data_IF_422102001357
#
_entry.id   IF_422102001357
#
_cell.length_a   1.000
_cell.length_b   1.000
_cell.length_c   1.000
_cell.angle_alpha   90.00
_cell.angle_beta   90.00
_cell.angle_gamma   90.00
#
_symmetry.space_group_name_H-M   'P 1'
#
loop_
_entity.id
_entity.type
_entity.pdbx_description
1 polymer ?
#
# COMPACT_ATOMS: atom_id res chain seq x y z
N UNK A 1 22.38 20.79 32.34
CA UNK A 1 21.50 22.01 31.49
C UNK A 1 20.32 20.59 31.33
N UNK A 2 19.02 21.32 31.65
CA UNK A 2 17.97 20.81 31.49
C UNK A 2 17.40 20.64 30.20
N UNK A 3 17.50 19.35 29.72
CA UNK A 3 16.96 19.35 27.85
C UNK A 3 15.52 19.93 27.85
N UNK A 4 15.75 20.89 26.65
CA UNK A 4 14.35 21.03 26.51
C UNK A 4 13.40 20.13 25.59
N UNK A 5 11.91 19.94 27.19
CA UNK A 5 11.04 18.37 26.60
C UNK A 5 10.52 18.66 25.46
N UNK A 6 10.52 17.97 24.40
CA UNK A 6 10.06 17.55 23.21
C UNK A 6 8.17 17.07 23.67
N UNK A 7 7.75 18.27 22.55
CA UNK A 7 6.29 17.87 22.26
C UNK A 7 5.81 17.41 21.12
N UNK A 8 4.96 16.31 21.09
CA UNK A 8 4.95 15.62 19.96
C UNK A 8 3.42 15.91 19.60
N UNK A 9 3.20 16.25 18.35
CA UNK A 9 1.58 16.10 17.84
C UNK A 9 1.16 14.22 17.17
N UNK A 10 0.04 14.02 17.81
CA UNK A 10 0.05 12.68 17.15
C UNK A 10 -1.64 12.53 17.11
N UNK A 11 -1.92 11.62 16.02
CA UNK A 11 -3.29 11.40 15.87
C UNK A 11 -3.61 9.98 16.31
N UNK A 12 -4.43 9.82 17.16
CA UNK A 12 -5.34 8.49 17.83
C UNK A 12 -6.68 7.90 17.44
N UNK A 13 -6.80 7.03 17.86
CA UNK A 13 -8.04 6.33 17.41
C UNK A 13 -8.90 6.75 18.47
N UNK A 14 -9.95 7.66 18.31
CA UNK A 14 -10.80 8.16 19.02
C UNK A 14 -12.11 6.98 19.19
N UNK A 15 -12.45 6.31 18.26
CA UNK A 15 -13.74 5.84 18.45
C UNK A 15 -13.40 4.78 17.35
N UNK A 16 -14.64 4.05 17.09
CA UNK A 16 -14.55 2.44 15.86
C UNK A 16 -15.71 3.17 14.90
N UNK A 17 -15.08 2.67 13.67
CA UNK A 17 -15.92 3.52 12.85
C UNK A 17 -17.35 2.21 12.49
N UNK A 18 -18.05 2.65 12.51
CA UNK A 18 -19.08 1.80 11.87
C UNK A 18 -19.30 2.21 9.92
N UNK A 19 -18.70 1.28 9.17
CA UNK A 19 -18.58 1.78 7.97
C UNK A 19 -17.32 2.62 7.43
N UNK A 20 -18.00 3.17 6.75
CA UNK A 20 -16.40 4.38 6.09
C UNK A 20 -15.91 5.28 7.23
N UNK A 21 -14.78 5.39 7.78
CA UNK A 21 -14.15 6.34 8.79
C UNK A 21 -14.71 7.49 8.42
N UNK A 22 -15.13 8.47 9.41
CA UNK A 22 -15.40 9.85 9.77
C UNK A 22 -14.00 10.35 10.44
N UNK A 23 -13.83 11.85 10.40
CA UNK A 23 -13.24 12.93 10.67
C UNK A 23 -13.10 12.47 12.84
N UNK A 24 -14.82 12.09 13.27
CA UNK A 24 -14.89 12.23 14.93
C UNK A 24 -13.76 10.85 15.20
N UNK A 25 -13.85 10.18 14.03
CA UNK A 25 -12.52 8.44 14.62
C UNK A 25 -11.34 9.10 15.07
N UNK A 26 -11.13 10.06 14.95
CA UNK A 26 -9.87 10.43 15.03
C UNK A 26 -9.50 11.68 15.98
N UNK A 27 -8.63 11.61 16.62
CA UNK A 27 -8.77 12.62 17.53
C UNK A 27 -6.99 13.32 17.76
N UNK A 28 -6.55 14.81 17.09
CA UNK A 28 -4.92 15.42 17.43
C UNK A 28 -4.99 15.25 18.51
N UNK A 29 -3.86 15.20 19.27
CA UNK A 29 -3.56 15.20 20.65
C UNK A 29 -1.71 15.85 20.70
N UNK A 30 -1.42 16.83 21.61
CA UNK A 30 -0.21 17.22 21.82
C UNK A 30 0.01 16.23 23.48
N UNK A 31 1.38 15.85 23.53
CA UNK A 31 2.20 14.92 24.47
C UNK A 31 3.91 15.35 24.73
N UNK A 32 4.24 15.25 25.47
CA UNK A 32 5.07 15.97 26.52
C UNK A 32 5.78 14.67 26.34
N UNK A 33 7.10 14.37 25.41
CA UNK A 33 8.08 13.39 25.54
C UNK A 33 8.60 12.97 26.56
N UNK A 34 8.93 12.01 27.54
CA UNK A 34 9.72 11.86 28.03
C UNK A 34 11.25 11.81 27.48
N UNK A 35 12.19 12.37 28.62
CA UNK A 35 13.62 12.07 28.41
C UNK A 35 14.69 10.64 27.96
N UNK A 36 15.09 10.67 27.08
CA UNK A 36 15.57 9.23 26.48
C UNK A 36 16.36 8.47 27.10
N UNK A 37 15.73 7.73 27.59
CA UNK A 37 17.03 6.57 28.27
C UNK A 37 17.83 5.98 27.65
N UNK A 38 19.05 5.40 27.75
CA UNK A 38 20.05 4.77 27.43
C UNK A 38 19.80 3.24 26.45
N UNK A 39 20.08 3.64 25.09
CA UNK A 39 19.83 2.69 23.92
C UNK A 39 18.44 3.82 23.42
N UNK A 40 17.46 4.47 23.46
CA UNK A 40 16.89 5.20 22.27
C UNK A 40 17.28 6.13 22.21
N UNK A 41 16.56 6.14 20.54
CA UNK A 41 16.79 7.44 19.81
C UNK A 41 14.80 8.72 19.76
N UNK A 42 15.64 9.64 19.46
CA UNK A 42 14.12 10.45 19.39
C UNK A 42 14.15 10.72 18.03
N UNK A 43 13.09 10.13 16.98
CA UNK A 43 12.66 10.61 16.02
C UNK A 43 11.77 11.70 15.38
N UNK A 44 11.77 12.62 14.56
CA UNK A 44 10.84 13.72 14.26
C UNK A 44 10.91 12.68 12.58
N UNK A 45 9.70 12.63 12.35
CA UNK A 45 8.27 12.51 11.71
C UNK A 45 9.11 13.28 10.33
N UNK A 46 9.48 13.08 9.14
CA UNK A 46 9.22 13.86 8.01
C UNK A 46 8.28 13.34 7.02
N UNK A 47 7.63 12.12 6.94
CA UNK A 47 6.70 11.58 6.02
C UNK A 47 6.09 10.67 6.86
N UNK A 48 4.85 10.35 6.50
CA UNK A 48 3.95 9.30 7.21
C UNK A 48 3.47 8.72 5.68
N UNK A 49 3.31 6.94 5.79
CA UNK A 49 2.39 5.98 4.73
C UNK A 49 0.89 6.72 5.63
N UNK A 50 0.51 6.60 4.21
CA UNK A 50 -1.28 6.21 4.37
C UNK A 50 -1.31 4.82 3.50
N UNK A 51 -2.01 4.19 3.86
CA UNK A 51 -1.98 2.89 3.51
C UNK A 51 -3.64 2.19 4.08
N UNK A 52 -4.13 1.57 2.76
CA UNK A 52 -5.61 0.84 3.31
C UNK A 52 -5.82 0.02 3.99
N UNK A 53 -4.65 -0.69 4.27
CA UNK A 53 -4.84 -1.95 5.65
C UNK A 53 -4.83 -1.18 7.09
N UNK A 54 -4.73 -0.08 7.16
CA UNK A 54 -5.26 0.87 8.74
C UNK A 54 -6.34 0.97 8.68
N UNK A 55 -7.45 0.93 7.76
CA UNK A 55 -8.69 0.68 7.84
C UNK A 55 -8.79 -0.32 8.65
N UNK A 56 -8.51 -1.66 9.15
CA UNK A 56 -8.58 -3.37 8.99
C UNK A 56 -7.83 -2.59 10.82
N UNK A 57 -6.79 -2.42 10.84
CA UNK A 57 -6.68 -1.71 12.24
C UNK A 57 -7.13 -0.93 13.41
N UNK A 58 -8.80 -0.36 12.11
CA UNK A 58 -9.58 0.57 13.47
C UNK A 58 -10.60 -0.40 14.15
N UNK A 59 -10.65 -1.49 13.40
CA UNK A 59 -11.89 -2.82 13.80
C UNK A 59 -11.38 -3.62 14.92
N UNK A 60 -11.90 -4.22 15.56
CA UNK A 60 -11.78 -5.21 16.58
C UNK A 60 -11.73 -6.65 16.21
N UNK A 61 -12.62 -6.93 14.99
CA UNK A 61 -12.39 -7.97 14.32
C UNK A 61 -11.32 -8.78 13.85
N UNK A 62 -11.38 -10.18 13.92
CA UNK A 62 -10.43 -10.82 13.75
C UNK A 62 -9.94 -10.69 12.75
N UNK A 63 -8.22 -10.57 13.08
CA UNK A 63 -7.44 -9.90 11.38
C UNK A 63 -5.77 -10.39 11.80
N UNK A 64 -5.01 -10.67 10.53
CA UNK A 64 -4.01 -10.57 11.02
C UNK A 64 -2.71 -10.28 11.38
N UNK A 65 -3.26 -9.10 12.03
CA UNK A 65 -2.81 -8.42 13.58
C UNK A 65 -3.67 -7.93 14.22
N UNK A 66 -2.69 -7.74 15.37
CA UNK A 66 -3.96 -6.44 16.49
C UNK A 66 -4.36 -5.06 15.94
N UNK A 67 -5.43 -4.68 16.30
CA UNK A 67 -6.21 -3.95 15.96
C UNK A 67 -5.55 -2.25 17.06
N UNK A 68 -5.76 -1.20 16.53
CA UNK A 68 -5.36 -0.45 17.27
C UNK A 68 -6.01 -0.01 18.49
N UNK A 69 -5.88 0.25 19.55
CA UNK A 69 -6.56 0.57 20.96
C UNK A 69 -7.14 1.79 20.93
N UNK A 70 -8.60 1.93 21.53
CA UNK A 70 -8.59 3.68 21.58
C UNK A 70 -7.85 4.33 22.39
N UNK A 71 -7.45 5.67 21.96
CA UNK A 71 -6.70 6.65 22.53
C UNK A 71 -5.39 5.84 22.49
N UNK A 72 -5.31 5.15 21.37
CA UNK A 72 -3.96 4.90 21.13
C UNK A 72 -3.43 5.19 19.85
N UNK A 73 -2.17 5.52 19.80
CA UNK A 73 -1.75 6.35 18.53
C UNK A 73 -2.03 5.89 17.20
N UNK A 74 -2.92 5.89 16.01
CA UNK A 74 -2.96 4.92 14.30
C UNK A 74 -1.90 4.87 13.80
N UNK A 75 -1.78 3.59 13.70
CA UNK A 75 -0.49 3.10 13.63
C UNK A 75 -0.26 3.57 11.45
N UNK A 76 1.25 3.51 11.36
CA UNK A 76 1.51 3.76 10.15
C UNK A 76 3.19 3.72 9.82
N UNK A 77 3.53 3.32 8.95
CA UNK A 77 4.93 3.30 8.53
C UNK A 77 4.94 4.97 8.29
N UNK A 78 6.67 4.99 8.77
CA UNK A 78 7.01 6.86 8.55
C UNK A 78 8.53 6.26 7.86
N UNK A 79 8.91 7.97 7.64
CA UNK A 79 10.45 8.05 7.46
C UNK A 79 10.66 9.62 8.44
N UNK A 80 11.84 8.65 9.02
CA UNK A 80 12.00 9.68 10.12
C UNK A 80 13.46 10.40 10.31
N UNK A 81 13.71 11.36 10.72
CA UNK A 81 15.28 11.60 11.00
C UNK A 81 15.34 11.69 12.66
N UNK A 82 16.81 10.63 12.80
CA UNK A 82 17.54 10.86 13.79
C UNK A 82 17.54 12.30 14.64
N UNK A 83 16.53 12.98 15.51
CA UNK A 83 16.76 14.30 16.23
C UNK A 83 18.06 14.28 17.37
N UNK A 84 17.77 13.12 18.09
CA UNK A 84 18.53 12.93 19.29
C UNK A 84 18.88 11.49 19.54
N UNK A 85 19.93 10.84 19.95
CA UNK A 85 20.63 9.32 20.05
C UNK A 85 21.72 9.32 20.82
N UNK A 86 20.73 8.29 21.97
CA UNK A 86 21.43 7.57 23.18
C UNK A 86 21.59 5.75 22.64
N UNK A 87 21.44 5.91 21.49
CA UNK A 87 21.72 4.29 20.88
C UNK A 87 22.89 4.01 19.90
N UNK A 88 23.68 2.91 20.06
CA UNK A 88 25.23 2.70 19.91
C UNK A 88 24.87 2.75 18.06
N UNK A 89 23.99 2.42 17.57
CA UNK A 89 23.44 2.28 16.26
C UNK A 89 23.25 3.32 15.79
N UNK A 90 22.97 4.11 16.03
CA UNK A 90 22.02 5.64 15.28
C UNK A 90 22.87 6.49 16.00
N UNK A 91 22.68 7.77 14.70
CA UNK A 91 23.51 8.92 15.41
C UNK A 91 22.24 10.05 14.61
N UNK A 92 22.78 11.40 15.14
CA UNK A 92 21.79 12.67 15.22
C UNK A 92 21.81 13.01 13.33
N UNK A 93 20.66 13.16 12.46
CA UNK A 93 20.85 13.19 11.23
C UNK A 93 20.50 11.95 10.47
N UNK A 94 20.41 10.84 11.45
CA UNK A 94 20.36 9.79 10.31
C UNK A 94 18.93 9.58 9.44
N UNK A 95 18.76 9.38 8.78
CA UNK A 95 17.39 9.08 8.17
C UNK A 95 16.78 7.68 8.31
N UNK A 96 15.59 7.32 9.05
CA UNK A 96 15.06 5.88 9.40
C UNK A 96 13.77 5.68 8.44
N UNK A 97 13.77 4.14 8.47
CA UNK A 97 12.28 3.73 8.38
C UNK A 97 11.70 2.58 9.40
N UNK A 98 10.16 3.10 9.64
CA UNK A 98 9.73 2.17 10.82
C UNK A 98 8.00 2.47 10.64
N UNK A 99 8.07 1.53 11.60
CA UNK A 99 6.36 1.49 12.17
C UNK A 99 6.05 2.55 13.54
N UNK A 100 6.75 3.67 12.92
CA UNK A 100 6.57 4.89 14.11
C UNK A 100 4.88 5.56 14.44
N UNK A 101 4.09 5.48 13.79
CA UNK A 101 2.68 6.11 13.66
C UNK A 101 2.28 7.17 12.91
N UNK A 102 1.25 7.61 13.68
CA UNK A 102 0.55 9.03 12.88
C UNK A 102 0.97 9.94 14.02
N UNK A 103 1.94 10.08 14.06
CA UNK A 103 2.76 11.26 15.02
C UNK A 103 3.81 12.03 14.64
N UNK A 104 4.50 13.27 15.09
CA UNK A 104 5.18 13.95 14.49
C UNK A 104 7.08 13.55 14.83
N UNK A 105 6.70 13.67 16.42
CA UNK A 105 7.69 12.61 16.84
C UNK A 105 7.66 11.66 17.68
N UNK A 106 8.59 10.38 17.74
CA UNK A 106 8.84 9.37 18.72
C UNK A 106 9.99 9.30 19.46
N UNK A 107 9.51 8.06 20.55
CA UNK A 107 11.04 7.80 21.05
C UNK A 107 11.02 5.91 20.57
N UNK A 108 12.25 5.56 20.45
CA UNK A 108 12.29 3.80 19.52
C UNK A 108 13.81 3.50 20.09
N UNK A 109 13.44 2.13 20.83
CA UNK A 109 14.61 1.72 21.06
C UNK A 109 15.50 1.09 19.65
N UNK A 110 15.32 1.36 18.42
CA UNK A 110 16.00 0.88 17.35
C UNK A 110 15.43 -0.22 16.52
N UNK A 111 14.84 -1.34 17.44
CA UNK A 111 14.50 -2.31 17.06
C UNK A 111 13.87 -2.62 15.62
N UNK A 112 12.29 -1.31 15.50
CA UNK A 112 11.30 -1.54 14.49
C UNK A 112 11.66 -0.22 13.70
N UNK A 113 13.16 0.54 13.79
CA UNK A 113 13.40 1.14 12.72
C UNK A 113 14.72 0.71 12.19
N UNK A 114 14.89 1.00 10.28
CA UNK A 114 15.70 0.49 9.37
C UNK A 114 16.65 1.75 9.17
N UNK A 115 17.91 1.93 9.17
CA UNK A 115 18.21 3.10 8.46
C UNK A 115 18.01 3.07 6.69
N UNK A 116 18.02 4.16 6.24
CA UNK A 116 17.70 4.11 4.80
C UNK A 116 19.01 5.13 4.42
N UNK A 117 19.43 4.54 2.88
CA UNK A 117 20.40 4.55 2.21
C UNK A 117 20.49 6.02 1.91
N UNK A 118 21.61 6.37 1.77
CA UNK A 118 22.29 7.68 1.64
C UNK A 118 21.95 7.81 -0.64
N UNK A 119 21.53 8.49 -0.47
CA UNK A 119 21.48 9.20 -2.27
C UNK A 119 20.56 8.88 -2.81
N UNK A 120 19.17 8.70 -2.20
CA UNK A 120 17.47 8.47 -2.63
C UNK A 120 17.15 9.96 -2.96
N UNK A 121 16.22 9.68 -4.21
CA UNK A 121 15.51 10.97 -4.50
C UNK A 121 15.16 12.36 -3.46
N UNK A 122 14.25 11.15 -3.15
CA UNK A 122 13.67 11.15 -1.82
C UNK A 122 13.10 9.93 -0.64
N UNK A 123 13.37 10.43 0.38
CA UNK A 123 13.50 9.60 1.24
C UNK A 123 12.00 8.92 1.50
N UNK A 124 11.00 9.70 0.80
CA UNK A 124 9.49 8.38 1.07
C UNK A 124 9.23 8.02 -0.04
N UNK A 125 10.51 7.55 -0.78
CA UNK A 125 10.54 6.44 -1.64
C UNK A 125 10.66 5.03 -0.73
N UNK A 126 10.98 5.06 0.78
CA UNK A 126 10.82 3.84 1.58
C UNK A 126 9.83 3.45 2.30
N UNK A 127 8.65 4.14 1.44
CA UNK A 127 7.35 4.33 2.17
C UNK A 127 6.67 3.63 0.93
N UNK A 128 6.86 3.53 -0.13
CA UNK A 128 6.43 3.67 -1.67
C UNK A 128 7.31 2.13 -2.45
N UNK A 129 7.62 2.62 -3.35
CA UNK A 129 8.48 1.87 -4.33
C UNK A 129 9.43 1.25 -4.18
N UNK A 130 10.22 2.02 -3.25
CA UNK A 130 11.47 1.03 -2.43
C UNK A 130 10.96 0.71 -0.87
N UNK A 131 9.73 0.84 -0.68
CA UNK A 131 9.36 0.15 0.59
C UNK A 131 8.25 -1.24 0.66
N UNK A 132 7.44 -1.18 1.60
CA UNK A 132 5.90 -2.23 1.52
C UNK A 132 5.36 -2.05 0.43
N UNK A 133 4.67 -1.24 -0.28
CA UNK A 133 4.09 -1.47 -1.28
C UNK A 133 4.93 -2.21 -2.39
N UNK A 134 5.59 -1.17 -2.51
CA UNK A 134 6.66 -2.20 -3.65
C UNK A 134 7.38 -3.56 -3.42
N UNK A 135 7.55 -4.14 -2.69
CA UNK A 135 8.03 -5.17 -2.30
C UNK A 135 6.58 -6.35 -1.80
N UNK A 136 5.72 -5.79 -1.99
CA UNK A 136 4.32 -6.71 -2.16
C UNK A 136 3.81 -6.13 -3.77
N UNK A 137 4.31 -5.69 -4.03
CA UNK A 137 4.27 -5.71 -5.79
C UNK A 137 4.80 -6.73 -6.34
N UNK A 138 6.20 -6.48 -6.14
CA UNK A 138 7.30 -7.33 -6.57
C UNK A 138 6.72 -9.14 -5.97
N UNK A 139 7.11 -9.19 -4.82
CA UNK A 139 7.18 -10.56 -4.13
C UNK A 139 5.44 -11.45 -4.27
N UNK A 140 4.17 -10.83 -4.64
CA UNK A 140 3.19 -11.45 -4.85
C UNK A 140 3.17 -11.60 -6.47
N UNK A 141 3.87 -10.48 -7.35
CA UNK A 141 3.67 -10.91 -8.57
C UNK A 141 5.06 -12.35 -9.18
N UNK A 142 6.31 -11.76 -8.18
CA UNK A 142 7.04 -13.11 -8.30
C UNK A 142 6.85 -14.58 -8.09
N UNK A 143 6.62 -14.46 -6.85
CA UNK A 143 6.33 -16.15 -6.66
C UNK A 143 4.95 -16.65 -6.19
N UNK A 144 3.63 -16.16 -6.70
CA UNK A 144 2.54 -16.20 -6.50
C UNK A 144 2.25 -15.88 -8.52
N UNK A 145 2.36 -14.96 -8.70
CA UNK A 145 1.95 -14.68 -9.90
C UNK A 145 2.54 -15.47 -11.20
N UNK A 146 4.05 -15.79 -11.03
CA UNK A 146 4.96 -16.43 -11.73
C UNK A 146 4.93 -16.21 -13.50
N UNK A 147 5.56 -15.19 -13.13
CA UNK A 147 4.50 -13.96 -14.97
C UNK A 147 5.91 -14.84 -15.65
N UNK A 148 5.82 -15.17 -16.76
CA UNK A 148 5.91 -15.94 -18.36
C UNK A 148 5.68 -14.70 -18.81
N UNK A 149 6.67 -14.72 -20.11
CA UNK A 149 6.52 -13.64 -21.30
C UNK A 149 5.57 -14.30 -22.56
N UNK A 150 4.80 -13.49 -22.78
CA UNK A 150 3.86 -13.50 -23.56
C UNK A 150 2.45 -13.29 -23.03
N UNK A 151 2.01 -13.93 -21.94
CA UNK A 151 0.85 -13.90 -20.78
C UNK A 151 0.46 -12.40 -20.76
N UNK A 152 -1.22 -12.34 -20.43
CA UNK A 152 -1.61 -11.60 -20.08
C UNK A 152 -1.94 -11.58 -18.49
N UNK A 153 -1.38 -10.15 -18.13
CA UNK A 153 -1.90 -9.18 -16.96
C UNK A 153 -2.62 -8.40 -16.67
N UNK A 154 -3.71 -8.85 -15.50
CA UNK A 154 -4.60 -7.74 -14.90
C UNK A 154 -3.96 -7.13 -13.54
N UNK A 155 -4.11 -6.10 -13.44
CA UNK A 155 -4.00 -5.48 -12.53
C UNK A 155 -4.99 -4.58 -11.69
N UNK A 156 -5.87 -4.50 -10.23
CA UNK A 156 -6.48 -3.69 -10.22
C UNK A 156 -5.86 -2.77 -9.21
N UNK A 157 -6.54 -1.49 -9.03
CA UNK A 157 -5.97 -0.32 -8.68
C UNK A 157 -4.62 0.40 -9.22
N UNK A 158 -4.53 0.02 -10.70
CA UNK A 158 -3.79 0.26 -11.59
C UNK A 158 -2.90 1.26 -11.18
N UNK A 159 -3.35 2.63 -10.75
CA UNK A 159 -2.69 4.09 -10.62
C UNK A 159 -2.11 4.28 -9.41
N UNK A 160 -2.38 3.14 -8.19
CA UNK A 160 -1.98 3.01 -6.83
C UNK A 160 -0.52 2.71 -6.46
N UNK A 161 -0.25 2.63 -5.16
CA UNK A 161 1.15 2.36 -4.65
C UNK A 161 1.51 1.17 -5.27
N UNK A 162 0.55 0.00 -4.85
CA UNK A 162 0.96 -1.57 -5.45
C UNK A 162 0.98 -1.17 -7.02
N UNK A 163 -0.24 -1.22 -7.65
CA UNK A 163 -0.80 -1.78 -8.96
C UNK A 163 0.01 -0.95 -9.93
N UNK A 164 0.35 0.08 -9.74
CA UNK A 164 1.48 0.43 -10.25
C UNK A 164 3.12 -0.11 -11.09
N UNK A 165 3.17 -0.41 -9.86
CA UNK A 165 5.01 -1.12 -9.73
C UNK A 165 4.36 -2.46 -10.05
N UNK A 166 3.66 -3.69 -10.27
CA UNK A 166 2.80 -4.52 -10.72
C UNK A 166 3.01 -4.44 -11.96
N UNK A 167 2.59 -3.80 -12.70
CA UNK A 167 1.78 -3.60 -14.12
C UNK A 167 3.80 -3.18 -14.74
N UNK A 168 4.40 -2.37 -14.08
CA UNK A 168 6.13 -2.06 -14.55
C UNK A 168 6.88 -3.06 -14.33
N UNK A 169 6.60 -3.92 -13.63
CA UNK A 169 7.57 -5.13 -13.34
C UNK A 169 6.93 -6.70 -14.10
N UNK A 170 5.33 -6.76 -14.61
CA UNK A 170 4.83 -7.22 -15.62
C UNK A 170 5.52 -6.93 -17.06
N UNK A 171 5.45 -5.72 -17.50
CA UNK A 171 6.34 -5.37 -18.84
C UNK A 171 8.02 -5.69 -18.76
N UNK A 172 8.36 -5.18 -17.68
CA UNK A 172 10.00 -5.79 -17.84
C UNK A 172 9.97 -6.88 -18.20
N UNK A 173 8.80 -7.95 -17.65
CA UNK A 173 9.05 -9.65 -17.77
C UNK A 173 8.51 -9.96 -18.97
N UNK A 174 8.14 -9.21 -19.90
CA UNK A 174 7.44 -9.24 -20.98
C UNK A 174 6.00 -9.94 -21.39
N UNK A 175 5.19 -9.19 -20.25
CA UNK A 175 3.72 -9.58 -20.45
C UNK A 175 3.28 -8.23 -21.11
N UNK A 176 2.01 -8.96 -21.71
CA UNK A 176 0.71 -7.58 -22.13
C UNK A 176 0.20 -7.28 -20.55
N UNK A 177 -0.39 -6.08 -19.93
CA UNK A 177 -0.50 -5.56 -19.15
C UNK A 177 -1.85 -5.02 -19.12
N UNK A 178 -2.80 -5.08 -18.81
CA UNK A 178 -4.08 -4.63 -18.28
C UNK A 178 -4.21 -4.06 -17.39
N UNK A 179 -4.45 -2.76 -17.19
CA UNK A 179 -4.65 -1.75 -15.90
C UNK A 179 -6.25 -1.77 -15.41
N UNK A 180 -6.52 -1.60 -14.78
CA UNK A 180 -8.24 -1.24 -13.84
C UNK A 180 -8.18 -0.13 -12.93
N UNK A 181 -8.51 1.18 -13.38
CA UNK A 181 -8.53 2.19 -12.38
C UNK A 181 -9.87 2.81 -12.80
N UNK A 182 -9.20 4.12 -11.70
CA UNK A 182 -10.71 4.89 -11.86
C UNK A 182 -10.58 6.48 -12.04
N UNK A 183 -11.39 6.51 -13.20
CA UNK A 183 -11.68 7.87 -14.09
C UNK A 183 -10.84 7.89 -15.58
N UNK A 184 -10.62 8.54 -16.34
CA UNK A 184 -10.13 8.55 -17.51
C UNK A 184 -8.72 8.81 -17.15
N UNK A 185 -8.56 9.94 -16.17
CA UNK A 185 -7.53 11.03 -15.99
C UNK A 185 -6.26 9.83 -15.88
N UNK A 186 -6.87 9.05 -14.67
CA UNK A 186 -5.34 7.31 -14.05
C UNK A 186 -5.43 6.53 -15.46
N UNK A 187 -6.64 6.27 -15.90
CA UNK A 187 -6.09 5.24 -16.80
C UNK A 187 -5.60 5.86 -18.14
N UNK A 188 -5.19 6.97 -18.69
CA UNK A 188 -4.63 7.81 -19.41
C UNK A 188 -2.98 7.87 -19.01
N UNK A 189 -2.81 7.68 -17.74
CA UNK A 189 -1.07 8.18 -16.78
C UNK A 189 -1.04 6.62 -16.71
N UNK A 190 -1.77 5.49 -16.62
CA UNK A 190 -1.14 4.23 -16.34
C UNK A 190 -0.36 3.58 -18.02
N UNK A 191 -1.73 4.18 -19.03
CA UNK A 191 -0.75 3.78 -20.26
C UNK A 191 -0.03 5.03 -20.69
N UNK A 192 -0.23 6.13 -20.66
CA UNK A 192 0.96 7.05 -21.40
C UNK A 192 2.33 6.85 -20.30
N UNK A 193 2.26 6.62 -19.53
CA UNK A 193 3.53 6.96 -18.40
C UNK A 193 4.28 5.41 -17.93
N UNK A 194 2.89 4.63 -17.64
CA UNK A 194 3.30 3.61 -17.15
C UNK A 194 3.88 2.55 -17.87
N UNK A 195 3.31 2.65 -19.47
CA UNK A 195 3.54 2.07 -20.30
C UNK A 195 2.77 0.51 -20.00
N UNK A 196 1.53 0.49 -19.87
CA UNK A 196 0.71 -0.81 -19.61
C UNK A 196 -0.04 -0.84 -20.98
N UNK A 197 -0.05 -1.95 -21.40
CA UNK A 197 -0.92 -1.71 -22.68
C UNK A 197 -2.50 -1.42 -22.97
N UNK A 198 -2.97 -1.16 -21.73
CA UNK A 198 -4.38 -0.95 -21.67
C UNK A 198 -4.53 -0.41 -20.22
N UNK A 199 -5.75 0.39 -20.05
CA UNK A 199 -6.26 0.63 -18.86
C UNK A 199 -8.19 0.68 -19.21
N UNK A 200 -8.77 0.06 -17.93
CA UNK A 200 -9.88 0.00 -18.58
C UNK A 200 -10.64 0.89 -16.99
N UNK A 201 -11.63 1.84 -17.34
CA UNK A 201 -12.54 2.29 -16.42
C UNK A 201 -13.12 1.67 -15.76
N UNK A 202 -13.28 1.36 -14.48
CA UNK A 202 -14.34 0.48 -13.47
C UNK A 202 -15.52 1.74 -13.15
N UNK A 203 -15.24 2.99 -13.26
CA UNK A 203 -16.60 3.63 -13.65
C UNK A 203 -17.43 3.49 -14.69
N UNK A 204 -16.69 2.98 -15.70
CA UNK A 204 -17.99 3.04 -16.89
C UNK A 204 -18.98 1.98 -16.45
N UNK A 205 -20.01 2.80 -17.04
CA UNK A 205 -21.46 1.61 -17.34
C UNK A 205 -20.91 0.73 -18.06
N UNK A 206 -19.80 0.27 -18.69
CA UNK A 206 -19.69 -1.06 -19.86
C UNK A 206 -18.68 -1.37 -19.43
N UNK A 207 -18.09 -1.39 -17.89
CA UNK A 207 -16.55 -2.13 -17.30
C UNK A 207 -16.77 -3.38 -18.04
N UNK A 208 -17.35 -4.37 -18.00
CA UNK A 208 -17.30 -5.62 -17.83
C UNK A 208 -17.06 -6.03 -19.32
N UNK A 209 -17.51 -5.01 -20.51
CA UNK A 209 -17.41 -5.25 -22.37
C UNK A 209 -16.10 -4.80 -22.59
N UNK A 210 -15.64 -3.62 -21.85
CA UNK A 210 -14.30 -3.30 -22.11
C UNK A 210 -13.23 -3.32 -21.42
N UNK A 211 -13.69 -4.74 -20.11
CA UNK A 211 -12.47 -5.21 -19.89
C UNK A 211 -12.05 -6.57 -20.80
N UNK A 212 -13.17 -7.12 -20.81
CA UNK A 212 -13.24 -8.28 -22.00
C UNK A 212 -12.88 -8.22 -22.78
N UNK A 213 -12.93 -6.84 -23.79
CA UNK A 213 -12.56 -6.38 -24.97
C UNK A 213 -11.11 -6.26 -24.81
N UNK A 214 -10.34 -5.65 -23.88
CA UNK A 214 -8.84 -5.50 -23.78
C UNK A 214 -8.21 -6.82 -23.44
N UNK A 215 -8.70 -7.97 -23.06
CA UNK A 215 -8.51 -9.18 -22.71
C UNK A 215 -9.01 -10.11 -23.42
N UNK A 216 -8.82 -10.02 -24.60
CA UNK A 216 -9.00 -10.70 -25.78
C UNK A 216 -9.26 -12.46 -25.88
N UNK A 217 -7.62 -12.38 -25.10
CA UNK A 217 -7.10 -13.67 -25.16
C UNK A 217 -7.02 -14.18 -23.72
N UNK A 218 -7.96 -13.20 -23.09
CA UNK A 218 -8.07 -14.05 -21.85
C UNK A 218 -6.98 -13.56 -20.71
N UNK A 219 -7.10 -14.01 -19.30
CA UNK A 219 -6.25 -13.41 -17.89
C UNK A 219 -5.05 -14.63 -18.00
N UNK A 220 -4.05 -14.44 -17.54
CA UNK A 220 -3.33 -15.25 -17.33
C UNK A 220 -2.97 -15.00 -15.85
N UNK A 221 -2.86 -14.35 -15.40
CA UNK A 221 -2.90 -13.37 -13.90
C UNK A 221 -3.53 -12.10 -13.54
N UNK A 222 -4.29 -12.36 -12.57
CA UNK A 222 -4.82 -11.10 -12.08
C UNK A 222 -4.33 -10.76 -10.15
N UNK A 223 -3.88 -9.61 -10.84
CA UNK A 223 -3.16 -9.11 -9.33
C UNK A 223 -4.73 -8.44 -8.54
N UNK A 224 -4.76 -9.28 -7.61
CA UNK A 224 -5.72 -8.79 -6.60
C UNK A 224 -5.86 -7.59 -5.67
N UNK A 225 -6.26 -6.33 -5.75
CA UNK A 225 -5.99 -5.22 -5.06
C UNK A 225 -7.29 -4.52 -4.37
N UNK A 226 -8.69 -5.08 -4.86
CA UNK A 226 -9.74 -4.09 -5.04
C UNK A 226 -11.22 -5.32 -4.88
N UNK A 227 -11.63 -6.73 -4.83
CA UNK A 227 -12.11 -7.19 -5.10
C UNK A 227 -13.79 -6.63 -5.95
N UNK A 228 -14.85 -7.14 -5.44
CA UNK A 228 -16.37 -6.50 -5.56
C UNK A 228 -16.29 -6.54 -7.26
N UNK A 229 -17.17 -5.39 -7.83
CA UNK A 229 -17.66 -5.80 -9.32
C UNK A 229 -16.11 -5.87 -9.88
N UNK A 230 -15.05 -5.49 -9.69
CA UNK A 230 -13.58 -5.52 -10.34
C UNK A 230 -13.37 -7.01 -10.38
N UNK A 231 -13.38 -7.63 -9.40
CA UNK A 231 -13.10 -9.48 -8.88
C UNK A 231 -13.89 -10.29 -10.25
N UNK A 232 -15.22 -9.48 -10.19
CA UNK A 232 -16.68 -10.05 -10.74
C UNK A 232 -16.32 -10.15 -12.61
N UNK A 233 -15.83 -8.86 -12.89
CA UNK A 233 -16.23 -9.07 -13.75
C UNK A 233 -14.55 -9.89 -14.54
N UNK A 234 -13.93 -10.13 -13.45
CA UNK A 234 -12.45 -10.76 -13.77
C UNK A 234 -12.44 -12.33 -14.27
N UNK A 235 -13.45 -12.97 -12.94
CA UNK A 235 -13.77 -14.07 -13.03
C UNK A 235 -13.73 -14.94 -14.65
N UNK A 236 -14.77 -14.72 -15.34
CA UNK A 236 -15.08 -15.07 -16.40
C UNK A 236 -13.92 -15.29 -17.29
N UNK A 237 -13.13 -14.40 -17.47
CA UNK A 237 -11.81 -13.83 -18.47
C UNK A 237 -10.44 -14.46 -18.04
N UNK A 238 -10.87 -15.55 -16.74
CA UNK A 238 -9.58 -16.01 -16.66
C UNK A 238 -9.04 -17.63 -17.12
N UNK A 239 -8.22 -17.56 -17.65
CA UNK A 239 -7.34 -18.65 -18.74
C UNK A 239 -7.23 -19.59 -17.44
N UNK A 240 -7.24 -20.96 -18.15
CA UNK A 240 -6.79 -22.60 -17.70
C UNK A 240 -5.52 -22.05 -16.87
N UNK A 241 -5.41 -22.71 -15.53
CA UNK A 241 -4.25 -22.28 -14.48
C UNK A 241 -3.85 -21.05 -14.42
N UNK A 242 -4.83 -19.68 -14.16
CA UNK A 242 -4.62 -18.81 -14.24
C UNK A 242 -3.75 -18.84 -12.47
N UNK A 243 -3.38 -17.45 -12.06
CA UNK A 243 -2.80 -17.14 -10.98
C UNK A 243 -3.45 -15.75 -10.06
N UNK A 244 -3.61 -15.78 -9.19
CA UNK A 244 -4.43 -15.02 -8.40
C UNK A 244 -3.97 -14.53 -7.25
N UNK A 245 -2.57 -13.55 -7.30
CA UNK A 245 -2.08 -12.86 -5.90
C UNK A 245 -3.16 -12.03 -5.54
N UNK A 246 -3.82 -12.59 -4.43
CA UNK A 246 -4.80 -11.38 -3.55
C UNK A 246 -3.98 -10.86 -1.97
N UNK A 247 -3.66 -9.55 -2.51
CA UNK A 247 -3.42 -8.63 -1.99
C UNK A 247 -4.10 -8.20 -1.25
N UNK A 248 -4.98 -7.87 -1.75
CA UNK A 248 -5.94 -6.29 -0.94
C UNK A 248 -7.53 -6.80 -1.43
N UNK A 249 -8.20 -6.30 -0.98
CA UNK A 249 -9.88 -6.20 -0.93
C UNK A 249 -10.24 -5.00 -0.81
N UNK A 250 -9.93 -3.77 -0.83
CA UNK A 250 -10.14 -2.66 -0.80
C UNK A 250 -12.23 -1.99 -0.59
N UNK A 251 -12.19 -2.75 -2.07
CA UNK A 251 -13.70 -2.38 -1.97
C UNK A 251 -14.86 -2.91 -0.67
N UNK A 252 -14.58 -3.88 0.09
CA UNK A 252 -15.06 -4.27 1.19
C UNK A 252 -14.19 -3.94 2.71
N UNK A 253 -13.77 -3.23 2.82
CA UNK A 253 -12.73 -2.53 4.14
C UNK A 253 -13.94 -1.82 4.91
N UNK A 254 -14.79 -1.56 3.90
CA UNK A 254 -15.53 -0.98 4.69
C UNK A 254 -17.11 -1.30 5.20
N UNK A 255 -16.66 -2.44 5.02
CA UNK A 255 -18.54 -3.48 4.83
C UNK A 255 -18.31 -3.82 6.38
N UNK A 256 -19.40 -3.97 6.77
CA UNK A 256 -19.79 -4.67 8.55
C UNK A 256 -20.58 -6.00 7.65
N UNK A 257 -21.17 -5.95 6.82
CA UNK A 257 -21.92 -6.60 6.23
C UNK A 257 -21.60 -7.16 5.54
N UNK A 258 -22.24 -8.83 5.13
CA UNK A 258 -21.90 -9.69 4.17
C UNK A 258 -22.51 -8.68 2.63
N UNK A 259 -22.22 -8.54 1.16
CA UNK A 259 -21.99 -7.99 0.85
C UNK A 259 -23.67 -7.98 0.21
N UNK A 260 -24.30 -7.12 -0.26
CA UNK A 260 -26.18 -7.55 -0.78
C UNK A 260 -26.35 -8.32 -2.23
N UNK A 261 -26.49 -9.12 -2.91
CA UNK A 261 -26.96 -9.68 -3.90
C UNK A 261 -26.63 -10.93 -3.95
N UNK A 262 -26.75 -11.60 -4.97
CA UNK A 262 -26.63 -13.19 -5.68
C UNK A 262 -25.10 -14.24 -5.33
N UNK A 263 -25.35 -15.00 -4.18
CA UNK A 263 -24.22 -15.97 -4.16
C UNK A 263 -23.75 -16.42 -4.93
N UNK A 264 -22.15 -15.27 -5.47
CA UNK A 264 -21.26 -15.76 -6.53
C UNK A 264 -20.29 -16.67 -6.23
N UNK A 265 -20.23 -17.62 -4.89
CA UNK A 265 -19.10 -18.13 -4.46
C UNK A 265 -19.09 -19.40 -5.30
N UNK A 266 -20.57 -20.33 -5.76
CA UNK A 266 -20.89 -21.54 -6.48
C UNK A 266 -20.04 -21.20 -8.14
N UNK A 267 -20.43 -20.49 -8.38
CA UNK A 267 -19.73 -19.70 -10.25
C UNK A 267 -18.42 -19.44 -9.28
N UNK A 268 -17.66 -19.23 -8.71
CA UNK A 268 -16.12 -19.17 -8.28
C UNK A 268 -15.30 -20.49 -8.13
N UNK A 269 -16.11 -21.14 -7.50
CA UNK A 269 -15.75 -22.54 -7.28
C UNK A 269 -15.80 -23.20 -8.55
N UNK A 270 -16.56 -23.47 -9.22
CA UNK A 270 -17.06 -23.71 -11.14
C UNK A 270 -15.60 -23.68 -11.43
N UNK A 271 -15.67 -22.10 -11.46
CA UNK A 271 -14.16 -21.91 -12.43
C UNK A 271 -12.87 -22.12 -12.39
N UNK A 272 -12.74 -22.26 -10.54
CA UNK A 272 -11.69 -22.49 -9.78
C UNK A 272 -11.39 -24.25 -10.00
N UNK A 273 -12.42 -24.92 -10.31
CA UNK A 273 -12.06 -26.37 -10.36
C UNK A 273 -12.03 -26.64 -11.98
N UNK A 274 -13.34 -25.58 -13.15
CA UNK A 274 -12.41 -25.97 -14.36
C UNK A 274 -11.40 -25.51 -14.83
N UNK A 275 -11.11 -24.23 -14.61
CA UNK A 275 -10.00 -24.30 -14.88
C UNK A 275 -8.42 -23.58 -14.24
N UNK A 276 -8.51 -24.96 -13.20
CA UNK A 276 -7.64 -25.26 -12.21
C UNK A 276 -6.94 -23.80 -11.94
N UNK A 277 -7.80 -22.48 -11.38
CA UNK A 277 -7.18 -21.40 -10.85
C UNK A 277 -6.44 -21.52 -9.79
N UNK A 278 -5.35 -20.79 -9.33
CA UNK A 278 -4.68 -20.97 -8.03
C UNK A 278 -5.58 -19.42 -7.43
N UNK A 279 -5.71 -19.30 -6.74
CA UNK A 279 -5.73 -17.85 -5.85
C UNK A 279 -4.82 -18.40 -4.41
N UNK A 280 -4.40 -16.79 -3.74
CA UNK A 280 -3.54 -17.13 -2.68
C UNK A 280 -3.36 -15.56 -2.27
N UNK A 281 -4.11 -16.05 -0.98
CA UNK A 281 -3.68 -14.44 0.24
C UNK A 281 -2.19 -14.75 0.64
N UNK A 282 -1.81 -13.38 0.81
CA UNK A 282 -0.02 -13.31 1.24
C UNK A 282 0.03 -12.00 2.16
N UNK A 283 0.82 -11.66 3.23
CA UNK A 283 0.82 -11.17 4.33
C UNK A 283 2.51 -10.85 4.02
N UNK A 284 2.96 -9.18 3.57
CA UNK A 284 4.45 -9.46 2.87
C UNK A 284 5.25 -9.23 3.87
N UNK A 285 5.61 -8.60 4.82
CA UNK A 285 5.75 -9.28 6.10
C UNK A 285 6.37 -10.26 6.63
N UNK A 286 5.17 -10.91 6.82
CA UNK A 286 4.57 -12.13 7.54
C UNK A 286 5.16 -13.35 6.56
N UNK A 287 4.76 -13.46 5.16
CA UNK A 287 5.58 -14.40 4.33
C UNK A 287 7.15 -14.21 3.57
N UNK A 288 7.57 -12.38 3.26
CA UNK A 288 8.36 -12.35 2.66
C UNK A 288 9.28 -11.40 3.63
N UNK A 289 9.29 -11.20 5.06
CA UNK A 289 10.16 -9.88 5.28
C UNK A 289 11.59 -10.60 5.40
N UNK A 290 11.81 -11.30 5.29
CA UNK A 290 13.51 -12.15 5.35
C UNK A 290 13.76 -11.93 4.07
N UNK A 291 12.95 -11.79 2.60
CA UNK A 291 13.86 -11.76 1.21
C UNK A 291 13.58 -9.55 0.75
N UNK A 292 13.29 -9.34 2.28
CA UNK A 292 13.57 -7.66 1.72
C UNK A 292 14.89 -7.04 0.98
N UNK A 293 16.13 -8.19 1.59
CA UNK A 293 17.54 -7.22 0.59
C UNK A 293 17.18 -7.94 -0.95
N UNK A 294 16.27 -8.91 -1.45
CA UNK A 294 16.02 -9.88 -2.57
C UNK A 294 15.24 -8.96 -3.53
N UNK A 295 14.35 -8.06 -3.01
CA UNK A 295 13.57 -6.97 -3.35
C UNK A 295 14.40 -5.83 -3.92
N UNK A 296 15.21 -5.35 -2.83
CA UNK A 296 15.97 -3.91 -3.15
C UNK A 296 16.73 -4.54 -4.08
N UNK A 297 17.53 -5.36 -4.07
CA UNK A 297 18.19 -5.40 -4.97
C UNK A 297 17.95 -5.75 -6.33
N UNK A 298 16.45 -6.26 -6.90
CA UNK A 298 15.85 -5.78 -8.13
C UNK A 298 15.37 -4.65 -8.83
N UNK A 299 14.59 -3.81 -7.06
CA UNK A 299 13.97 -3.18 -7.61
C UNK A 299 14.75 -1.74 -7.63
N UNK A 300 15.93 -1.68 -6.95
CA UNK A 300 16.44 -0.53 -6.64
C UNK A 300 17.26 0.00 -7.84
N UNK A 301 17.29 -0.69 -8.73
CA UNK A 301 18.34 -0.42 -10.60
C UNK A 301 17.52 -0.14 -11.25
N UNK A 302 16.09 -0.55 -11.25
CA UNK A 302 15.17 -0.67 -12.00
C UNK A 302 14.38 1.25 -11.83
N UNK A 303 14.26 1.36 -10.41
CA UNK A 303 13.79 2.93 -10.47
C UNK A 303 14.93 3.78 -10.49
N UNK A 304 16.16 3.47 -10.19
CA UNK A 304 17.32 4.49 -10.15
C UNK A 304 17.46 4.75 -11.94
N UNK A 305 17.15 3.58 -12.90
CA UNK A 305 17.17 3.52 -14.33
C UNK A 305 15.84 4.18 -14.92
N UNK A 306 14.80 4.68 -14.24
CA UNK A 306 13.65 4.99 -14.55
C UNK A 306 12.64 3.98 -15.19
N UNK A 307 13.28 2.41 -15.60
CA UNK A 307 12.46 1.28 -15.41
C UNK A 307 11.14 1.01 -14.91
N UNK A 308 10.98 1.66 -13.76
CA UNK A 308 10.30 1.89 -12.87
C UNK A 308 9.72 2.54 -12.07
N UNK A 309 8.74 3.63 -12.85
CA UNK A 309 8.38 5.05 -12.38
C UNK A 309 7.21 4.78 -11.58
N UNK A 310 7.35 6.26 -10.24
CA UNK A 310 6.50 6.10 -9.34
C UNK A 310 5.70 7.57 -9.15
N UNK A 311 4.75 7.85 -8.46
CA UNK A 311 3.70 8.77 -8.07
C UNK A 311 3.84 9.09 -7.16
N UNK A 312 3.77 10.13 -6.15
CA UNK A 312 3.28 10.22 -4.98
C UNK A 312 2.56 11.49 -5.03
N UNK A 313 1.64 11.02 -3.93
CA UNK A 313 0.36 12.29 -4.04
C UNK A 313 0.88 12.72 -2.55
N UNK A 314 1.41 14.00 -2.09
CA UNK A 314 1.90 14.40 -0.89
C UNK A 314 0.50 15.41 -0.42
N UNK A 315 0.38 14.96 0.76
CA UNK A 315 -0.61 15.95 1.73
C UNK A 315 0.32 16.34 2.61
N UNK A 316 0.19 17.93 2.85
CA UNK A 316 0.99 18.46 3.94
C UNK A 316 0.36 18.99 5.01
N UNK A 317 1.35 18.73 6.30
CA UNK A 317 0.05 18.69 7.81
C UNK A 317 -0.27 17.37 8.36
N UNK A 318 0.34 16.86 9.84
CA UNK A 318 -0.01 15.74 10.21
C UNK A 318 -1.54 16.02 10.61
N UNK A 319 -1.90 17.21 10.71
CA UNK A 319 -3.51 17.53 10.88
C UNK A 319 -4.55 16.90 9.89
N UNK A 320 -4.13 16.70 8.85
CA UNK A 320 -4.70 16.58 7.50
C UNK A 320 -4.80 14.77 7.10
N UNK A 321 -3.88 13.90 8.03
CA UNK A 321 -3.47 12.74 8.04
C UNK A 321 -5.40 12.18 7.76
N UNK A 322 -6.14 12.30 8.47
CA UNK A 322 -7.11 11.32 9.02
C UNK A 322 -8.15 12.01 7.79
N UNK A 323 -8.27 13.20 7.16
CA UNK A 323 -9.06 13.42 5.95
C UNK A 323 -8.35 12.97 4.08
N UNK A 324 -6.99 12.83 4.34
CA UNK A 324 -6.20 12.15 3.73
C UNK A 324 -6.64 10.76 3.65
N UNK A 325 -6.39 9.80 4.56
CA UNK A 325 -7.04 8.44 4.66
C UNK A 325 -8.69 8.31 4.00
N UNK A 326 -9.38 9.11 4.85
CA UNK A 326 -10.28 8.98 4.59
C UNK A 326 -10.60 8.89 3.06
N UNK A 327 -9.80 10.15 2.27
CA UNK A 327 -10.11 10.13 0.74
C UNK A 327 -9.19 8.95 0.11
N UNK A 328 -8.52 8.20 0.57
CA UNK A 328 -8.07 7.09 -0.03
C UNK A 328 -8.36 6.03 -0.15
N UNK A 329 -9.67 5.76 1.08
CA UNK A 329 -10.45 4.85 0.84
C UNK A 329 -11.54 5.23 -0.27
N UNK A 330 -12.12 6.35 -0.77
CA UNK A 330 -12.71 6.25 -1.83
C UNK A 330 -12.35 6.68 -2.88
N UNK A 331 -10.93 6.19 -3.01
CA UNK A 331 -9.90 6.20 -4.39
C UNK A 331 -9.81 8.04 -4.72
N UNK A 332 -9.54 8.72 -3.99
CA UNK A 332 -9.38 10.15 -4.55
C UNK A 332 -7.85 10.47 -4.54
N UNK A 333 -7.31 9.32 -3.97
CA UNK A 333 -5.12 9.45 -4.40
C UNK A 333 -4.82 9.36 -5.45
N UNK A 334 -3.74 9.81 -6.01
CA UNK A 334 -3.34 9.41 -7.39
C UNK A 334 -1.58 9.08 -7.09
N UNK A 335 -1.47 7.62 -6.74
CA UNK A 335 -0.24 6.90 -6.70
C UNK A 335 -0.10 7.10 -4.98
N UNK A 336 1.18 7.25 -4.89
CA UNK A 336 1.44 6.95 -3.11
C UNK A 336 1.26 7.46 -2.59
N UNK A 337 -0.01 7.86 -1.65
CA UNK A 337 -0.19 8.36 -0.87
C UNK A 337 0.45 8.73 0.73
N UNK A 338 1.06 10.46 0.69
CA UNK A 338 1.96 10.22 1.84
C UNK A 338 1.77 11.99 2.70
N UNK A 339 1.63 11.40 3.84
CA UNK A 339 1.73 12.95 4.54
C UNK A 339 3.22 13.47 4.96
N UNK A 340 3.63 14.73 4.41
CA UNK A 340 4.68 15.26 4.83
C UNK A 340 4.53 15.97 6.28
N UNK A 341 5.06 15.46 7.19
CA UNK A 341 4.74 16.18 8.72
C UNK A 341 5.54 17.15 9.28
N UNK A 342 6.91 17.01 8.55
CA UNK A 342 7.72 18.14 8.89
C UNK A 342 8.93 18.55 7.34
N UNK A 343 8.62 20.17 7.49
CA UNK A 343 9.62 20.01 6.94
C UNK A 343 10.99 20.56 7.12
N UNK A 344 11.78 19.98 6.60
CA UNK A 344 13.46 20.11 6.45
C UNK A 344 14.06 21.65 7.06
#
# INVERSE_FOLDING_TARGET
MSQASTTSQRIVLASRPHGAPTPDNFRLEHVTLPDLAQGQILLKTQFLSLDPYMRGRMSDAPSYAAPVKIDEVMTGGAVSRVERSMHPKFQEGDLVVGATGWQSHSISDGRNVMPIPSGLPSPSMALGVLGMPGMTAYMGLMDIGQPKAGETLVVAAASGAVGSVVGQVAKIKGLRVVGVAGGSEKCKYVVDELGFDACVDHKSARFAEELAQACDKGIDIYYENVGGKVFDAVVPLLNAKARIPLCGLIASYNDHQAPSGPDRLPQLQRTLLNKRVRIQGFIVFDDYGDRQPEFISAMAPWVRDGKVKFREDVVDGLENAPQAFIGLLEGRNFGKLVVRVAQD
#
